data_IF_177367824154
#
_entry.id   IF_177367824154
#
_cell.length_a   1.000
_cell.length_b   1.000
_cell.length_c   1.000
_cell.angle_alpha   90.00
_cell.angle_beta   90.00
_cell.angle_gamma   90.00
#
_symmetry.space_group_name_H-M   'P 1'
#
loop_
_entity.id
_entity.type
_entity.pdbx_description
1 polymer ?
#
# COMPACT_ATOMS: atom_id res chain seq x y z
N UNK A 1 -22.23 -11.05 -26.85
CA UNK A 1 -22.14 -10.17 -26.88
C UNK A 1 -20.35 -9.83 -26.87
N UNK A 2 -20.06 -9.64 -28.20
CA UNK A 2 -18.87 -9.13 -29.14
C UNK A 2 -18.10 -8.24 -27.54
N UNK A 3 -17.42 -8.58 -27.04
CA UNK A 3 -16.42 -8.09 -25.80
C UNK A 3 -15.27 -7.10 -27.08
N UNK A 4 -15.12 -7.48 -28.02
CA UNK A 4 -14.18 -6.49 -28.95
C UNK A 4 -15.38 -6.44 -30.12
N UNK A 5 -15.07 -4.70 -30.22
CA UNK A 5 -15.87 -4.27 -31.43
C UNK A 5 -14.80 -4.44 -33.01
N UNK A 6 -15.40 -5.36 -33.69
CA UNK A 6 -14.86 -5.71 -35.07
C UNK A 6 -14.14 -4.35 -35.77
N UNK A 7 -14.96 -3.55 -35.81
CA UNK A 7 -14.39 -2.09 -36.55
C UNK A 7 -13.36 -1.34 -36.35
N UNK A 8 -12.82 -1.81 -35.19
CA UNK A 8 -11.63 -1.25 -33.96
C UNK A 8 -10.74 -2.25 -33.96
N UNK A 9 -9.46 -1.76 -34.71
CA UNK A 9 -8.15 -2.69 -34.81
C UNK A 9 -8.09 -2.96 -32.80
N UNK A 10 -7.78 -4.21 -32.67
CA UNK A 10 -7.72 -5.01 -31.73
C UNK A 10 -6.62 -4.56 -30.70
N UNK A 11 -5.46 -3.90 -31.26
CA UNK A 11 -4.55 -2.88 -30.53
C UNK A 11 -4.62 -1.71 -30.20
N UNK A 12 -6.23 -1.26 -30.33
CA UNK A 12 -6.69 -0.33 -29.34
C UNK A 12 -7.74 -0.20 -28.54
N UNK A 13 -8.02 -1.50 -28.50
CA UNK A 13 -9.05 -2.25 -27.67
C UNK A 13 -8.03 -2.53 -26.42
N UNK A 14 -6.95 -2.98 -26.84
CA UNK A 14 -6.16 -3.91 -25.73
C UNK A 14 -5.69 -2.65 -24.39
N UNK A 15 -5.75 -3.22 -22.82
CA UNK A 15 -5.28 -1.98 -21.85
C UNK A 15 -4.14 -2.27 -21.92
N UNK A 16 -3.23 -1.00 -22.87
CA UNK A 16 -1.54 -1.59 -22.73
C UNK A 16 -1.29 -1.21 -20.83
N UNK A 17 -2.21 -0.49 -20.34
CA UNK A 17 -1.67 0.35 -19.31
C UNK A 17 -1.55 -0.73 -18.22
N UNK A 18 -2.75 -1.86 -17.81
CA UNK A 18 -2.72 -3.10 -17.30
C UNK A 18 -1.81 -3.65 -17.75
N UNK A 19 -1.90 -4.31 -18.90
CA UNK A 19 -0.37 -5.08 -18.99
C UNK A 19 0.90 -4.78 -19.33
N UNK A 20 1.03 -3.28 -19.01
CA UNK A 20 2.44 -2.42 -18.31
C UNK A 20 2.58 -2.83 -17.21
N UNK A 21 1.78 -2.48 -16.63
CA UNK A 21 1.49 -2.77 -14.62
C UNK A 21 1.68 -4.20 -14.44
N UNK A 22 0.69 -5.20 -14.92
CA UNK A 22 0.66 -6.62 -14.87
C UNK A 22 2.46 -6.63 -15.15
N UNK A 23 2.83 -6.55 -16.19
CA UNK A 23 4.11 -7.24 -16.31
C UNK A 23 5.11 -6.73 -15.16
N UNK A 24 5.26 -5.11 -15.17
CA UNK A 24 5.63 -4.38 -14.22
C UNK A 24 6.07 -5.29 -12.97
N UNK A 25 4.91 -4.91 -12.14
CA UNK A 25 4.82 -5.78 -10.97
C UNK A 25 5.16 -7.39 -10.56
N UNK A 26 4.65 -8.02 -11.79
CA UNK A 26 5.53 -9.64 -12.19
C UNK A 26 7.26 -9.91 -12.19
N UNK A 27 7.37 -8.82 -13.17
CA UNK A 27 9.21 -8.85 -12.88
C UNK A 27 9.72 -8.66 -11.69
N UNK A 28 8.82 -7.28 -10.81
CA UNK A 28 9.08 -6.97 -9.49
C UNK A 28 9.06 -8.36 -8.84
N UNK A 29 8.09 -8.83 -8.39
CA UNK A 29 8.11 -9.69 -6.91
C UNK A 29 9.12 -11.05 -8.04
N UNK A 30 9.15 -11.42 -9.29
CA UNK A 30 10.07 -12.55 -9.32
C UNK A 30 11.04 -12.11 -9.12
N UNK A 31 11.86 -10.65 -8.91
CA UNK A 31 13.34 -10.85 -8.52
C UNK A 31 12.99 -10.96 -7.08
N UNK A 32 14.33 -11.42 -7.18
CA UNK A 32 14.79 -12.36 -6.10
C UNK A 32 13.42 -12.74 -4.82
N UNK A 33 12.90 -13.25 -5.60
CA UNK A 33 11.46 -13.87 -4.17
C UNK A 33 12.24 -14.78 -3.53
N UNK A 34 11.89 -14.75 -2.26
CA UNK A 34 12.38 -15.61 -0.75
C UNK A 34 10.79 -15.78 -0.08
N UNK A 35 10.52 -16.88 -0.63
CA UNK A 35 8.74 -17.56 0.00
C UNK A 35 9.09 -17.33 1.84
N UNK A 36 9.89 -17.43 2.35
CA UNK A 36 9.81 -17.33 4.05
C UNK A 36 9.27 -15.83 4.57
N UNK A 37 10.05 -14.59 3.68
CA UNK A 37 10.05 -13.33 3.90
C UNK A 37 8.62 -12.84 3.12
N UNK A 38 8.39 -13.09 1.80
CA UNK A 38 7.52 -12.68 1.39
C UNK A 38 6.12 -12.98 1.95
N UNK A 39 5.59 -14.04 2.51
CA UNK A 39 5.01 -14.28 2.71
C UNK A 39 4.43 -13.38 4.27
N UNK A 40 5.34 -12.80 5.07
CA UNK A 40 5.19 -12.17 5.87
C UNK A 40 4.63 -10.56 5.75
N UNK A 41 5.22 -10.46 4.19
CA UNK A 41 4.49 -9.42 3.83
C UNK A 41 3.08 -9.22 3.39
N UNK A 42 3.02 -10.81 1.93
CA UNK A 42 1.57 -11.21 2.02
C UNK A 42 0.85 -11.11 2.61
N UNK A 43 0.73 -11.50 4.31
CA UNK A 43 -0.66 -11.44 4.82
C UNK A 43 -0.57 -10.13 5.42
N UNK A 44 0.50 -9.20 5.66
CA UNK A 44 0.49 -7.94 5.89
C UNK A 44 -0.36 -6.91 5.16
N UNK A 45 -0.19 -7.31 3.39
CA UNK A 45 -1.14 -6.58 2.51
C UNK A 45 -2.13 -7.16 2.34
N UNK A 46 -2.14 -8.19 2.51
CA UNK A 46 -3.91 -8.87 2.62
C UNK A 46 -4.96 -7.95 3.85
N UNK A 47 -3.87 -8.34 5.07
CA UNK A 47 -5.47 -7.84 6.26
C UNK A 47 -5.21 -6.02 5.90
N UNK A 48 -3.99 -5.21 6.05
CA UNK A 48 -3.76 -3.95 5.46
C UNK A 48 -4.90 -3.86 4.22
N UNK A 49 -4.80 -4.43 3.30
CA UNK A 49 -5.57 -4.07 1.78
C UNK A 49 -7.07 -4.13 2.57
N UNK A 50 -7.14 -5.10 3.03
CA UNK A 50 -8.79 -5.71 3.64
C UNK A 50 -8.98 -4.31 4.83
N UNK A 51 -8.49 -3.31 5.37
CA UNK A 51 -8.82 -2.67 6.41
C UNK A 51 -9.01 -1.41 5.82
N UNK A 52 -8.18 -0.97 4.51
CA UNK A 52 -8.17 -0.30 3.62
C UNK A 52 -9.12 0.19 2.85
N UNK A 53 -9.45 -1.34 2.06
CA UNK A 53 -10.54 -1.02 1.04
C UNK A 53 -12.35 -0.97 1.88
N UNK A 54 -12.08 -1.38 3.61
CA UNK A 54 -13.22 -1.44 4.16
C UNK A 54 -13.41 -0.36 4.68
N UNK A 55 -12.01 0.71 5.30
CA UNK A 55 -12.48 2.51 5.39
C UNK A 55 -13.10 2.46 3.94
N UNK A 56 -12.65 2.98 2.84
CA UNK A 56 -12.76 3.88 1.87
C UNK A 56 -14.19 3.55 1.63
N UNK A 57 -14.57 2.17 1.27
CA UNK A 57 -16.06 1.76 0.95
C UNK A 57 -16.93 2.24 1.35
N UNK A 58 -16.75 1.27 2.58
CA UNK A 58 -17.98 1.55 3.98
C UNK A 58 -18.35 3.30 4.19
N UNK A 59 -17.11 3.93 4.11
CA UNK A 59 -17.26 5.62 4.22
C UNK A 59 -17.57 5.99 3.18
N UNK A 60 -17.67 5.45 2.18
CA UNK A 60 -18.15 6.44 0.43
C UNK A 60 -16.80 7.23 0.17
N UNK A 61 -15.49 6.75 0.68
CA UNK A 61 -15.32 7.93 -0.12
C UNK A 61 -14.48 7.49 -1.92
N UNK A 62 -14.95 6.02 -2.02
CA UNK A 62 -14.54 5.55 -3.13
C UNK A 62 -15.78 4.24 -3.05
N UNK A 63 -16.66 4.15 -4.52
CA UNK A 63 -17.07 3.15 -4.92
C UNK A 63 -16.74 2.37 -6.26
N UNK A 64 -16.99 1.55 -5.92
CA UNK A 64 -16.66 0.29 -6.77
C UNK A 64 -17.59 -0.14 -8.02
N UNK A 65 -17.95 -0.52 -9.59
CA UNK A 65 -18.32 -0.89 -9.90
C UNK A 65 -19.55 -1.71 -9.43
N UNK A 66 -18.53 -2.78 -8.80
CA UNK A 66 -19.57 -4.09 -8.37
C UNK A 66 -20.91 -3.85 -7.26
N UNK A 67 -20.80 -2.26 -6.29
CA UNK A 67 -21.34 -1.99 -5.49
C UNK A 67 -20.68 -2.30 -4.03
N UNK A 68 -19.69 -3.13 -4.45
CA UNK A 68 -19.33 -4.26 -3.27
C UNK A 68 -18.42 -3.54 -1.67
N UNK A 69 -19.04 -3.86 -0.24
CA UNK A 69 -17.86 -3.23 0.69
C UNK A 69 -17.38 -4.35 1.74
N UNK A 70 -16.26 -4.37 1.72
CA UNK A 70 -15.13 -4.20 0.47
C UNK A 70 -15.48 -5.07 -0.23
N UNK A 71 -15.25 -4.83 -1.54
CA UNK A 71 -14.80 -6.06 -2.79
C UNK A 71 -13.88 -6.63 -2.38
N UNK A 72 -14.22 -8.09 -2.10
CA UNK A 72 -13.36 -8.98 -1.72
C UNK A 72 -12.47 -9.84 -2.96
N UNK A 73 -13.15 -9.26 -4.33
CA UNK A 73 -11.67 -9.33 -5.36
C UNK A 73 -11.16 -9.19 -5.65
N UNK A 74 -10.69 -7.62 -5.12
CA UNK A 74 -9.55 -6.54 -5.16
C UNK A 74 -8.13 -6.73 -4.10
N UNK A 75 -9.00 -7.66 -2.66
CA UNK A 75 -7.84 -7.64 -1.68
C UNK A 75 -6.71 -9.07 -2.81
N UNK A 76 -6.88 -9.93 -3.15
CA UNK A 76 -5.22 -10.22 -3.29
C UNK A 76 -4.66 -9.21 -4.64
N UNK A 77 -5.06 -7.97 -4.90
CA UNK A 77 -4.06 -7.59 -5.67
C UNK A 77 -3.13 -7.02 -4.66
N UNK A 78 -4.06 -6.42 -3.26
CA UNK A 78 -3.07 -5.70 -2.20
C UNK A 78 -1.09 -6.09 -1.80
N UNK A 79 -1.27 -8.06 -1.56
CA UNK A 79 -0.36 -8.42 -1.47
C UNK A 79 0.92 -7.91 -2.66
N UNK A 80 0.25 -8.52 -4.06
CA UNK A 80 1.21 -8.00 -5.14
C UNK A 80 1.66 -6.63 -5.25
N UNK A 81 0.85 -6.06 -5.01
CA UNK A 81 1.34 -4.45 -4.60
C UNK A 81 2.28 -4.22 -3.45
N UNK A 82 1.86 -5.03 -2.30
CA UNK A 82 2.92 -5.14 -1.36
C UNK A 82 4.54 -5.39 -1.52
N UNK A 83 4.76 -6.51 -2.09
CA UNK A 83 6.04 -7.24 -2.29
C UNK A 83 6.47 -6.32 -3.78
N UNK A 84 5.98 -5.78 -4.76
CA UNK A 84 6.03 -5.00 -5.63
C UNK A 84 6.67 -3.50 -5.02
N UNK A 85 6.25 -2.34 -4.07
CA UNK A 85 6.64 -1.88 -3.32
C UNK A 85 7.77 -2.12 -2.62
N UNK A 86 8.28 -3.23 -1.84
CA UNK A 86 9.35 -4.11 -1.13
C UNK A 86 10.27 -4.21 -2.09
N UNK A 87 9.93 -4.18 -3.23
CA UNK A 87 10.91 -4.31 -4.32
C UNK A 87 11.82 -3.45 -4.85
N UNK A 88 10.39 -1.95 -5.23
CA UNK A 88 10.78 -0.96 -5.55
C UNK A 88 11.89 -0.29 -4.61
N UNK A 89 11.27 -0.23 -3.23
CA UNK A 89 12.16 0.54 -2.11
C UNK A 89 13.80 -0.06 -1.93
N UNK A 90 13.85 -1.56 -2.28
CA UNK A 90 15.23 -2.09 -1.91
C UNK A 90 16.20 -1.52 -3.06
N UNK A 91 15.72 -0.96 -4.73
CA UNK A 91 15.89 -0.64 -5.32
C UNK A 91 16.48 1.11 -5.17
N UNK A 92 15.42 1.79 -4.42
CA UNK A 92 15.39 3.03 -4.07
C UNK A 92 16.47 3.08 -2.84
N UNK A 93 16.60 2.28 -2.31
CA UNK A 93 17.38 2.64 -1.00
C UNK A 93 18.70 2.34 -1.51
N UNK A 94 19.17 1.45 -2.61
CA UNK A 94 20.51 1.52 -3.07
C UNK A 94 21.24 2.29 -3.70
N UNK A 95 20.23 3.31 -4.25
CA UNK A 95 20.22 4.37 -5.01
C UNK A 95 20.57 5.64 -4.01
N UNK A 96 20.08 5.25 -2.81
CA UNK A 96 20.15 6.62 -1.71
C UNK A 96 20.89 6.36 -0.98
N UNK A 97 22.11 5.28 -1.01
CA UNK A 97 22.89 5.44 0.11
C UNK A 97 23.87 6.62 0.40
N UNK A 98 23.95 6.50 -0.53
CA UNK A 98 25.40 8.32 -0.85
C UNK A 98 24.74 9.06 -0.29
N UNK A 99 23.19 9.32 -0.25
CA UNK A 99 22.66 10.40 0.38
C UNK A 99 22.61 10.99 1.66
N UNK A 100 22.62 12.07 2.40
CA UNK A 100 22.94 12.37 3.51
C UNK A 100 21.51 12.53 4.34
N UNK A 101 21.73 11.51 5.56
CA UNK A 101 20.27 11.54 6.39
C UNK A 101 19.38 12.59 6.81
N UNK A 102 20.38 13.73 7.07
CA UNK A 102 19.70 15.03 7.14
C UNK A 102 18.52 15.25 5.97
N UNK A 103 18.68 14.94 4.66
CA UNK A 103 17.96 15.36 3.73
C UNK A 103 17.17 14.30 3.74
N UNK A 104 16.98 13.01 3.92
CA UNK A 104 15.89 12.16 4.16
C UNK A 104 14.76 13.11 5.52
N UNK A 105 15.39 13.17 6.47
CA UNK A 105 14.78 14.13 7.57
C UNK A 105 13.96 15.25 7.53
N UNK A 106 14.49 16.16 6.61
CA UNK A 106 13.89 17.35 5.73
C UNK A 106 12.79 17.39 4.94
N UNK A 107 13.09 16.31 3.86
CA UNK A 107 11.73 15.68 3.33
C UNK A 107 10.99 14.90 4.16
N UNK A 108 10.99 13.89 5.08
CA UNK A 108 9.97 13.75 5.43
C UNK A 108 9.43 14.88 6.45
N UNK A 109 9.52 15.70 7.47
CA UNK A 109 8.72 16.71 8.00
C UNK A 109 8.26 17.81 7.05
N UNK A 110 8.82 18.09 5.40
CA UNK A 110 7.74 18.08 4.70
C UNK A 110 6.82 17.63 4.53
N UNK A 111 6.95 16.37 3.57
CA UNK A 111 6.17 15.16 2.95
C UNK A 111 4.97 15.05 4.05
N UNK A 112 5.10 14.26 5.18
CA UNK A 112 4.55 13.53 5.60
C UNK A 112 3.19 14.58 6.68
N UNK A 113 3.67 16.03 7.23
CA UNK A 113 2.48 16.87 7.83
C UNK A 113 1.75 17.24 5.97
N UNK A 114 2.62 17.82 5.21
CA UNK A 114 1.40 18.20 3.99
C UNK A 114 0.60 16.95 3.56
N UNK A 115 1.12 15.76 3.45
CA UNK A 115 0.65 14.57 3.05
C UNK A 115 -1.01 14.81 4.55
N UNK A 116 -0.65 14.72 5.75
CA UNK A 116 -1.99 14.84 6.93
C UNK A 116 -3.17 16.01 6.48
N UNK A 117 -2.42 17.13 6.09
CA UNK A 117 -3.33 17.98 5.70
C UNK A 117 -3.84 18.01 4.23
N UNK A 118 -3.61 17.36 3.34
CA UNK A 118 -4.06 16.73 2.29
C UNK A 118 -5.40 15.70 2.69
N UNK A 119 -4.91 15.20 3.89
CA UNK A 119 -5.87 14.35 4.38
C UNK A 119 -6.79 14.58 4.76
N UNK A 120 -6.88 15.28 5.85
CA UNK A 120 -7.72 16.29 6.28
C UNK A 120 -8.97 17.02 5.93
N UNK A 121 -8.21 17.70 4.30
CA UNK A 121 -8.99 18.42 3.77
C UNK A 121 -10.08 16.84 2.57
N UNK A 122 -9.05 16.04 2.02
CA UNK A 122 -10.22 14.76 1.47
C UNK A 122 -11.10 14.09 2.35
N UNK A 123 -10.75 13.96 3.68
CA UNK A 123 -11.57 12.92 4.62
C UNK A 123 -13.28 13.57 5.10
N UNK A 124 -12.56 15.48 4.99
CA UNK A 124 -13.70 15.79 5.61
C UNK A 124 -14.98 15.59 5.48
N UNK A 125 -15.31 15.36 4.13
CA UNK A 125 -16.95 15.07 4.05
C UNK A 125 -17.52 13.47 5.30
N UNK A 126 -16.56 12.86 5.52
CA UNK A 126 -16.75 11.77 6.65
C UNK A 126 -16.42 11.55 7.78
N UNK A 127 -15.70 12.68 8.23
CA UNK A 127 -15.33 12.69 9.32
C UNK A 127 -15.61 12.53 10.76
N UNK A 128 -16.75 12.34 10.60
CA UNK A 128 -18.24 11.51 11.34
C UNK A 128 -17.89 10.13 11.32
N UNK A 129 -17.29 9.42 10.54
CA UNK A 129 -17.35 8.27 10.56
C UNK A 129 -16.19 7.39 11.57
N UNK A 130 -16.24 6.79 12.14
CA UNK A 130 -15.24 5.98 12.88
C UNK A 130 -14.22 5.31 12.89
N UNK A 131 -14.23 4.71 11.34
CA UNK A 131 -13.42 4.62 10.62
C UNK A 131 -12.57 5.76 9.93
N UNK A 132 -12.59 7.10 9.68
CA UNK A 132 -12.45 8.24 9.43
C UNK A 132 -11.52 8.39 10.78
N UNK A 133 -11.90 8.44 11.64
CA UNK A 133 -11.32 9.09 12.98
C UNK A 133 -9.72 7.88 12.90
N UNK A 134 -10.20 6.64 13.10
CA UNK A 134 -9.09 5.75 13.25
C UNK A 134 -8.10 6.10 12.21
N UNK A 135 -8.39 6.15 10.87
CA UNK A 135 -7.53 6.32 10.16
C UNK A 135 -6.36 7.35 9.96
N UNK A 136 -7.26 8.40 10.66
CA UNK A 136 -6.46 10.02 10.62
C UNK A 136 -5.51 9.80 12.32
N UNK A 137 -5.90 8.87 13.57
CA UNK A 137 -5.16 8.63 14.23
C UNK A 137 -4.19 7.95 14.30
N UNK A 138 -4.32 6.63 13.23
CA UNK A 138 -3.00 5.90 12.74
C UNK A 138 -2.18 6.56 12.25
N UNK A 139 -2.66 7.33 11.19
CA UNK A 139 -1.89 8.03 10.66
C UNK A 139 -0.84 9.25 10.94
N UNK A 140 -1.58 9.63 11.57
CA UNK A 140 -0.67 11.11 13.06
C UNK A 140 -0.12 10.54 13.67
N UNK A 141 -0.43 9.05 14.25
CA UNK A 141 0.62 8.20 15.10
C UNK A 141 1.93 7.82 14.16
N UNK A 142 1.08 7.33 13.13
CA UNK A 142 2.73 6.86 12.58
C UNK A 142 3.68 8.33 11.87
N UNK A 143 3.31 9.27 11.65
CA UNK A 143 3.82 10.75 11.24
C UNK A 143 4.49 11.00 12.27
N UNK A 144 4.08 11.15 13.57
CA UNK A 144 4.80 11.38 15.34
C UNK A 144 5.55 10.47 15.53
N UNK A 145 5.68 9.30 15.31
CA UNK A 145 6.56 7.93 15.77
C UNK A 145 7.26 7.57 15.16
N UNK A 146 8.66 8.54 14.37
CA UNK A 146 9.68 8.06 13.05
C UNK A 146 10.53 6.92 13.69
N UNK A 147 10.75 5.94 13.11
CA UNK A 147 11.80 5.17 13.53
C UNK A 147 13.10 5.26 12.63
N UNK A 148 12.39 5.26 11.25
CA UNK A 148 13.94 5.39 10.10
C UNK A 148 13.25 6.51 8.84
N UNK A 149 13.56 7.42 9.10
CA UNK A 149 13.36 9.03 8.35
C UNK A 149 13.44 8.38 6.48
N UNK A 150 14.80 8.26 6.43
CA UNK A 150 14.85 7.18 4.75
C UNK A 150 14.01 6.38 4.59
N UNK A 151 13.95 5.60 5.39
CA UNK A 151 13.20 4.09 4.92
C UNK A 151 11.34 4.42 4.70
N UNK A 152 11.21 5.00 5.42
CA UNK A 152 9.70 5.37 5.29
C UNK A 152 9.41 6.48 4.06
N UNK A 153 10.27 7.63 3.80
CA UNK A 153 10.10 8.80 3.03
C UNK A 153 10.28 7.54 1.29
N UNK A 154 11.25 6.49 1.69
CA UNK A 154 11.58 5.43 0.55
C UNK A 154 10.58 4.89 0.30
N UNK A 155 9.96 4.30 1.21
CA UNK A 155 8.78 3.59 1.32
C UNK A 155 7.20 3.83 0.31
N UNK A 156 7.27 5.27 1.06
CA UNK A 156 6.11 6.63 0.76
C UNK A 156 6.04 6.71 -0.48
N UNK A 157 7.39 7.29 -0.98
CA UNK A 157 7.80 7.14 -2.73
C UNK A 157 7.01 6.19 -3.36
N UNK A 158 8.08 4.78 -2.99
CA UNK A 158 7.43 4.01 -3.82
C UNK A 158 6.03 2.72 -4.09
N UNK A 159 5.59 3.33 -2.65
CA UNK A 159 4.39 3.15 -2.55
C UNK A 159 3.40 4.39 -3.86
N UNK A 160 4.14 5.71 -3.57
CA UNK A 160 3.34 6.73 -4.66
C UNK A 160 3.16 6.92 -5.90
N UNK A 161 4.94 6.08 -6.28
CA UNK A 161 5.08 5.61 -7.73
C UNK A 161 3.91 4.26 -8.27
N UNK A 162 3.94 3.58 -7.21
CA UNK A 162 2.85 2.49 -7.94
C UNK A 162 1.51 2.62 -8.09
N UNK A 163 1.20 3.50 -6.93
CA UNK A 163 -0.56 3.58 -6.87
C UNK A 163 -0.62 5.06 -7.74
N UNK A 164 0.41 5.62 -7.92
CA UNK A 164 -0.42 6.50 -9.53
C UNK A 164 -0.35 5.69 -10.84
N UNK A 165 0.13 4.79 -10.93
CA UNK A 165 -0.21 3.94 -12.36
C UNK A 165 -1.24 3.13 -11.55
N UNK A 166 -1.40 2.48 -10.66
CA UNK A 166 -2.55 1.94 -10.16
C UNK A 166 -4.17 2.45 -9.90
N UNK A 167 -3.86 4.10 -9.51
CA UNK A 167 -5.00 4.77 -9.55
C UNK A 167 -5.41 5.21 -10.92
N UNK A 168 -4.60 5.49 -12.15
CA UNK A 168 -4.71 6.02 -13.28
C UNK A 168 -5.58 4.89 -13.63
N UNK A 169 -5.03 3.66 -13.72
CA UNK A 169 -5.74 2.41 -14.24
C UNK A 169 -6.88 2.30 -13.97
N UNK A 170 -7.42 1.97 -12.86
CA UNK A 170 -8.42 1.81 -12.14
C UNK A 170 -9.72 2.90 -12.37
N UNK A 171 -9.32 4.29 -12.00
CA UNK A 171 -10.39 5.49 -12.32
C UNK A 171 -10.39 5.68 -13.77
N UNK A 172 -9.28 5.46 -14.52
CA UNK A 172 -9.95 6.12 -16.16
C UNK A 172 -10.43 4.67 -16.94
N UNK A 173 -11.26 3.38 -15.99
CA UNK A 173 -11.71 2.78 -16.60
C UNK A 173 -12.64 2.43 -15.51
N UNK A 174 -13.09 3.15 -14.87
CA UNK A 174 -14.10 3.44 -13.79
C UNK A 174 -13.98 2.28 -12.97
N UNK A 175 -13.09 1.47 -12.64
CA UNK A 175 -13.13 0.33 -11.94
C UNK A 175 -13.42 0.67 -10.37
N UNK A 176 -13.11 1.51 -10.30
CA UNK A 176 -13.95 2.61 -8.87
C UNK A 176 -13.88 4.40 -9.36
N UNK A 177 -14.68 4.83 -8.72
CA UNK A 177 -14.50 6.25 -8.38
C UNK A 177 -14.78 6.88 -7.35
N UNK A 178 -13.61 7.84 -6.86
CA UNK A 178 -13.69 8.88 -5.62
C UNK A 178 -15.05 9.61 -6.03
N UNK A 179 -15.24 9.93 -4.88
CA UNK A 179 -16.80 10.78 -4.56
C UNK A 179 -15.91 12.46 -5.20
N UNK A 180 -14.39 12.76 -5.51
CA UNK A 180 -13.64 13.94 -5.48
C UNK A 180 -14.15 13.71 -7.36
N UNK A 181 -14.50 12.70 -7.93
CA UNK A 181 -14.22 12.00 -9.58
C UNK A 181 -12.73 12.61 -9.72
N UNK A 182 -11.74 12.77 -9.49
CA UNK A 182 -10.78 12.81 -9.75
C UNK A 182 -9.96 11.94 -10.94
N UNK A 183 -9.11 11.89 -11.50
CA UNK A 183 -8.15 10.65 -12.02
C UNK A 183 -7.03 11.33 -12.83
N UNK A 184 -6.18 10.45 -12.14
CA UNK A 184 -6.31 9.88 -10.39
C UNK A 184 -6.35 11.02 -9.47
N UNK A 185 -6.92 10.76 -8.56
CA UNK A 185 -7.18 11.92 -7.21
C UNK A 185 -5.52 11.71 -6.68
N UNK A 186 -5.20 13.17 -6.37
CA UNK A 186 -3.39 13.22 -5.58
C UNK A 186 -3.68 12.59 -4.33
N UNK A 187 -4.47 13.18 -3.57
CA UNK A 187 -4.47 12.12 -2.05
C UNK A 187 -4.44 10.81 -2.44
N UNK A 188 -5.44 10.11 -3.08
CA UNK A 188 -5.79 8.51 -3.28
C UNK A 188 -4.32 7.80 -4.07
N UNK A 189 -3.40 8.35 -4.84
CA UNK A 189 -1.89 8.29 -5.23
C UNK A 189 -0.73 8.54 -3.71
N UNK A 190 -1.22 9.41 -3.29
CA UNK A 190 -0.05 9.46 -2.01
C UNK A 190 -0.70 8.95 -0.72
N UNK A 191 -1.71 8.44 -0.84
CA UNK A 191 -2.22 7.70 0.10
C UNK A 191 -1.86 5.89 0.03
N UNK A 192 -1.78 5.57 -1.00
CA UNK A 192 -0.89 4.02 -1.25
C UNK A 192 0.16 4.29 -1.18
N UNK A 193 1.15 5.82 -0.85
CA UNK A 193 2.49 5.72 0.03
C UNK A 193 2.22 5.57 1.06
N UNK A 194 1.23 5.94 2.31
CA UNK A 194 0.86 6.26 3.64
C UNK A 194 0.71 4.79 3.75
N UNK A 195 -0.10 4.39 2.60
CA UNK A 195 0.06 2.61 3.33
C UNK A 195 0.61 1.60 3.12
N UNK A 196 1.42 2.01 2.19
CA UNK A 196 2.82 1.26 2.34
C UNK A 196 3.46 1.63 3.19
N UNK A 197 3.93 2.49 3.85
CA UNK A 197 4.66 2.66 4.66
C UNK A 197 3.92 2.49 6.38
N UNK A 198 2.54 2.00 6.08
CA UNK A 198 2.51 1.65 7.46
C UNK A 198 2.38 -0.21 7.36
N UNK A 199 2.42 -0.68 6.26
CA UNK A 199 2.12 -2.03 6.26
C UNK A 199 3.97 -2.27 6.23
N UNK A 200 4.72 -1.36 6.00
CA UNK A 200 6.47 -1.25 6.73
C UNK A 200 6.95 -1.22 7.89
N UNK A 201 6.19 -0.16 8.31
CA UNK A 201 5.97 -0.74 10.20
C UNK A 201 5.30 -1.44 10.66
N UNK A 202 4.49 -2.33 10.23
CA UNK A 202 4.43 -3.65 10.50
C UNK A 202 5.30 -4.56 10.58
N UNK A 203 5.84 -4.83 9.57
CA UNK A 203 6.73 -5.73 9.14
C UNK A 203 8.15 -5.56 10.18
N UNK A 204 8.42 -3.94 10.08
CA UNK A 204 9.85 -3.79 11.73
C UNK A 204 9.51 -4.37 12.49
N UNK A 205 8.18 -4.04 12.85
CA UNK A 205 7.47 -4.35 14.68
C UNK A 205 7.40 -5.92 14.14
N UNK A 206 6.75 -6.43 13.43
CA UNK A 206 6.50 -8.72 13.34
C UNK A 206 8.41 -8.58 13.54
N UNK A 207 9.17 -8.15 13.05
CA UNK A 207 10.65 -8.73 12.86
C UNK A 207 11.40 -8.61 14.41
N UNK A 208 10.99 -7.32 15.01
CA UNK A 208 11.45 -6.86 16.19
C UNK A 208 10.79 -7.90 17.79
N UNK A 209 9.58 -8.64 16.89
CA UNK A 209 8.91 -9.50 17.88
C UNK A 209 8.87 -11.24 17.79
N UNK A 210 9.64 -11.35 16.38
CA UNK A 210 9.83 -12.82 16.42
C UNK A 210 10.95 -13.40 17.17
N UNK A 211 12.03 -12.80 17.45
CA UNK A 211 12.98 -13.54 18.47
C UNK A 211 12.27 -14.14 19.55
N UNK A 212 11.37 -12.50 19.99
CA UNK A 212 10.75 -12.92 21.72
C UNK A 212 9.49 -14.21 21.30
N UNK A 213 8.91 -13.98 20.65
CA UNK A 213 7.66 -15.12 20.07
C UNK A 213 8.12 -16.36 20.05
N UNK A 214 9.52 -16.52 19.51
CA UNK A 214 10.12 -17.61 18.84
C UNK A 214 10.60 -18.28 20.27
N UNK A 215 11.35 -17.31 21.19
CA UNK A 215 11.43 -18.28 22.56
C UNK A 215 10.61 -18.27 23.26
N UNK A 216 9.35 -17.86 23.41
CA UNK A 216 8.63 -18.08 24.63
C UNK A 216 7.77 -19.24 23.53
N UNK A 217 7.75 -19.60 22.74
CA UNK A 217 6.70 -20.71 22.07
C UNK A 217 7.79 -22.13 22.06
N UNK A 218 9.30 -21.83 22.55
CA UNK A 218 9.89 -23.04 22.57
C UNK A 218 9.98 -23.07 23.98
N UNK A 219 10.00 -22.44 24.92
CA UNK A 219 10.00 -22.54 26.38
C UNK A 219 8.76 -23.83 26.99
N UNK A 220 7.74 -23.74 26.77
CA UNK A 220 7.14 -25.34 26.37
C UNK A 220 7.62 -26.58 26.16
N UNK A 221 8.27 -26.39 25.22
CA UNK A 221 8.52 -27.96 24.73
C UNK A 221 10.20 -27.92 25.17
N UNK A 222 10.59 -27.37 25.57
CA UNK A 222 12.17 -28.11 26.36
C UNK A 222 11.67 -28.34 28.02
N UNK A 223 10.14 -28.67 28.70
CA UNK A 223 10.20 -28.86 29.49
C UNK A 223 9.15 -30.46 29.19
N UNK A 224 8.67 -30.60 28.54
CA UNK A 224 8.00 -31.80 27.81
C UNK A 224 9.43 -33.29 27.63
N UNK A 225 10.80 -32.75 27.08
CA UNK A 225 11.48 -33.40 26.92
C UNK A 225 12.80 -33.81 27.97
N UNK A 226 12.28 -33.31 28.88
CA UNK A 226 13.04 -33.59 30.38
C UNK A 226 12.56 -34.34 31.43
N UNK A 227 11.43 -35.04 31.22
CA UNK A 227 10.86 -35.80 31.41
C UNK A 227 10.27 -37.53 30.85
#
# INVERSE_FOLDING_TARGET
MNLFNPQISIWRQIDWLLLGIFAAMTFLIMANADLKKDWVIVMIGLFGGLTIEGWGTQTWLWTYYTNERPPLWIIPAWPIASLSIDRLFRVLYLFSRQMPEVVFKIFYWMVFPLFYVLMLSFVNPTIEKSLTIMALLLCAFLILTPTHYRAMLLTFVAGSVLGYFLERWGTTRQCWVYYTQETPPLFAVLAHGMAATAFWRVLVLFKTFEPKVTAFLKYPLRQSKNN
#
